data_IF_792900736141
#
_entry.id   IF_792900736141
#
_cell.length_a   1.000
_cell.length_b   1.000
_cell.length_c   1.000
_cell.angle_alpha   90.00
_cell.angle_beta   90.00
_cell.angle_gamma   90.00
#
_symmetry.space_group_name_H-M   'P 1'
#
loop_
_entity.id
_entity.type
_entity.pdbx_description
1 polymer ?
#
# COMPACT_ATOMS: atom_id res chain seq x y z
N UNK A 1 -38.02 -45.48 -34.87
CA UNK A 1 -36.44 -45.69 -34.44
C UNK A 1 -36.08 -44.00 -34.35
N UNK A 2 -35.87 -43.19 -33.05
CA UNK A 2 -35.08 -42.35 -33.45
C UNK A 2 -34.06 -41.70 -33.77
N UNK A 3 -34.24 -40.57 -34.22
CA UNK A 3 -33.00 -40.00 -34.65
C UNK A 3 -32.77 -38.38 -33.45
N UNK A 4 -32.06 -38.86 -32.71
CA UNK A 4 -31.43 -37.77 -31.58
C UNK A 4 -30.38 -36.52 -32.38
N UNK A 5 -30.56 -35.42 -31.94
CA UNK A 5 -29.81 -34.22 -31.91
C UNK A 5 -30.67 -32.78 -31.63
N UNK A 6 -31.08 -32.32 -30.59
CA UNK A 6 -31.75 -31.02 -30.11
C UNK A 6 -30.39 -30.58 -29.40
N UNK A 7 -29.10 -29.90 -30.10
CA UNK A 7 -28.46 -29.29 -29.85
C UNK A 7 -29.30 -27.62 -29.07
N UNK A 8 -29.17 -28.10 -27.44
CA UNK A 8 -29.67 -26.87 -26.90
C UNK A 8 -28.47 -26.57 -26.00
N UNK A 9 -27.39 -25.26 -27.35
CA UNK A 9 -26.74 -24.79 -26.91
C UNK A 9 -27.41 -23.88 -25.78
N UNK A 10 -27.30 -24.18 -24.24
CA UNK A 10 -28.17 -22.95 -23.20
C UNK A 10 -26.73 -21.42 -23.79
N UNK A 11 -27.58 -20.59 -24.32
CA UNK A 11 -26.87 -19.11 -24.86
C UNK A 11 -27.05 -18.99 -22.85
N UNK A 12 -26.04 -18.91 -22.27
CA UNK A 12 -25.58 -18.03 -20.67
C UNK A 12 -25.22 -16.93 -21.55
N UNK A 13 -26.82 -15.94 -21.43
CA UNK A 13 -26.31 -14.41 -20.90
C UNK A 13 -25.27 -13.86 -20.14
N UNK A 14 -24.22 -14.19 -20.47
CA UNK A 14 -23.00 -13.85 -19.76
C UNK A 14 -23.46 -12.03 -20.00
N UNK A 15 -24.24 -11.83 -19.05
CA UNK A 15 -24.09 -9.67 -18.40
C UNK A 15 -22.60 -9.76 -18.67
N UNK A 16 -21.88 -9.94 -19.07
CA UNK A 16 -20.69 -8.91 -19.36
C UNK A 16 -20.91 -7.87 -18.37
N UNK A 17 -20.71 -7.95 -16.98
CA UNK A 17 -20.53 -6.93 -16.29
C UNK A 17 -19.40 -5.99 -16.90
N UNK A 18 -19.60 -4.54 -17.87
CA UNK A 18 -18.62 -4.06 -18.04
C UNK A 18 -17.77 -3.95 -16.75
N UNK A 19 -16.85 -4.48 -16.45
CA UNK A 19 -15.97 -3.60 -15.39
C UNK A 19 -15.58 -2.31 -15.94
N UNK A 20 -15.94 -1.38 -15.16
CA UNK A 20 -15.66 0.28 -15.66
C UNK A 20 -14.68 0.00 -14.75
N UNK A 21 -13.35 0.08 -15.75
CA UNK A 21 -12.26 0.19 -15.58
C UNK A 21 -11.69 1.89 -14.70
N UNK A 22 -12.20 1.57 -13.10
CA UNK A 22 -11.62 2.64 -12.05
C UNK A 22 -10.22 3.20 -12.36
N UNK A 23 -10.10 4.18 -12.81
CA UNK A 23 -8.84 4.39 -12.99
C UNK A 23 -8.40 5.50 -11.11
N UNK A 24 -8.42 5.10 -10.34
CA UNK A 24 -7.78 5.09 -8.81
C UNK A 24 -7.00 6.57 -8.80
N UNK A 25 -6.95 7.23 -8.08
CA UNK A 25 -6.05 8.37 -7.94
C UNK A 25 -4.89 7.27 -7.25
N UNK A 26 -3.81 7.59 -7.61
CA UNK A 26 -2.37 7.01 -7.64
C UNK A 26 -2.08 6.82 -6.30
N UNK A 27 -2.70 7.09 -5.11
CA UNK A 27 -2.34 7.29 -3.55
C UNK A 27 -3.80 6.12 -3.16
N UNK A 28 -4.85 6.11 -3.72
CA UNK A 28 -5.87 5.09 -2.88
C UNK A 28 -5.29 3.80 -3.13
N UNK A 29 -5.79 3.32 -1.97
CA UNK A 29 -4.99 1.66 -1.83
C UNK A 29 -5.80 0.30 -2.97
N UNK A 30 -6.84 0.80 -3.78
CA UNK A 30 -7.68 0.10 -4.63
C UNK A 30 -6.98 0.09 -5.64
N UNK A 31 -6.09 1.61 -5.50
CA UNK A 31 -4.53 1.40 -7.21
C UNK A 31 -3.93 0.28 -7.08
N UNK A 32 -4.07 -0.47 -8.23
CA UNK A 32 -2.97 -0.98 -8.49
C UNK A 32 -1.98 -1.44 -9.60
N UNK A 33 -2.05 -0.21 -9.96
CA UNK A 33 -1.35 0.14 -11.33
C UNK A 33 0.29 -0.28 -11.10
N UNK A 34 0.87 -0.31 -12.16
CA UNK A 34 2.03 -0.38 -12.24
C UNK A 34 2.85 0.56 -11.71
N UNK A 35 4.08 0.52 -11.21
CA UNK A 35 4.73 1.52 -11.23
C UNK A 35 6.54 1.26 -10.86
N UNK A 36 6.93 2.28 -9.94
CA UNK A 36 8.33 2.47 -9.66
C UNK A 36 8.09 3.55 -9.19
N UNK A 37 8.65 3.34 -7.38
CA UNK A 37 8.51 4.22 -7.04
C UNK A 37 10.38 4.63 -6.37
N UNK A 38 10.96 5.57 -6.03
CA UNK A 38 11.62 5.49 -4.86
C UNK A 38 11.73 6.93 -3.94
N UNK A 39 12.32 6.44 -2.49
CA UNK A 39 11.92 6.86 -1.32
C UNK A 39 13.02 7.90 -1.03
N UNK A 40 13.46 8.81 -0.15
CA UNK A 40 13.83 9.13 0.98
C UNK A 40 13.55 9.45 2.33
N UNK A 41 13.70 8.63 3.27
CA UNK A 41 13.52 9.01 4.53
C UNK A 41 14.84 10.09 5.78
N UNK A 42 14.15 10.97 6.06
CA UNK A 42 15.71 11.56 7.29
C UNK A 42 14.85 11.13 8.38
N UNK A 43 15.29 10.90 9.19
CA UNK A 43 15.24 10.34 10.78
C UNK A 43 16.17 11.01 11.81
N UNK A 44 15.89 11.27 12.92
CA UNK A 44 16.78 12.13 14.19
C UNK A 44 18.10 11.25 14.17
N UNK A 45 18.11 9.76 13.81
CA UNK A 45 19.69 9.51 13.70
C UNK A 45 20.14 8.48 12.89
N UNK A 46 19.50 8.98 11.49
CA UNK A 46 20.05 8.31 10.27
C UNK A 46 18.69 8.64 9.36
N UNK A 47 19.42 8.26 7.55
CA UNK A 47 18.69 8.50 6.53
C UNK A 47 18.26 7.29 5.95
N UNK A 48 17.34 6.89 5.13
CA UNK A 48 16.79 5.88 4.37
C UNK A 48 16.72 6.38 2.59
N UNK A 49 17.01 5.11 2.30
CA UNK A 49 17.12 5.11 0.54
C UNK A 49 15.94 4.09 0.30
N UNK A 50 15.02 3.69 -0.11
CA UNK A 50 14.47 3.15 -0.82
C UNK A 50 14.04 2.89 -2.22
N UNK A 51 13.93 1.96 -2.89
CA UNK A 51 13.23 1.76 -4.06
C UNK A 51 12.43 0.88 -4.58
N UNK A 52 11.15 0.58 -4.77
CA UNK A 52 10.16 -0.20 -4.74
C UNK A 52 9.49 -0.49 -6.62
N UNK A 53 9.51 -2.01 -7.08
CA UNK A 53 8.84 -1.77 -8.36
C UNK A 53 7.49 -2.92 -7.89
N UNK A 54 6.41 -2.13 -8.35
CA UNK A 54 4.84 -2.79 -8.24
C UNK A 54 4.58 -2.99 -9.95
N UNK A 55 4.01 -4.05 -9.71
CA UNK A 55 3.15 -4.96 -11.02
C UNK A 55 1.91 -5.33 -10.92
N UNK A 56 1.19 -5.31 -11.79
CA UNK A 56 -0.27 -4.73 -11.67
C UNK A 56 -0.75 -6.59 -12.48
N UNK A 57 -2.10 -6.94 -12.09
CA UNK A 57 -2.27 -7.94 -12.86
C UNK A 57 -3.91 -8.11 -12.23
N UNK A 58 -4.69 -7.49 -14.34
CA UNK A 58 -5.04 -7.49 -14.80
C UNK A 58 -6.23 -6.63 -13.51
N UNK A 59 -5.72 -5.61 -13.72
CA UNK A 59 -6.61 -4.54 -13.06
C UNK A 59 -7.54 -4.72 -11.39
N UNK A 60 -6.42 -5.95 -11.26
CA UNK A 60 -7.61 -6.17 -9.57
C UNK A 60 -6.36 -6.70 -8.60
N UNK A 61 -5.31 -7.27 -8.66
CA UNK A 61 -3.89 -7.10 -8.07
C UNK A 61 -2.64 -6.84 -8.76
N UNK A 62 -1.88 -6.37 -7.53
CA UNK A 62 -0.66 -6.25 -7.67
C UNK A 62 0.37 -7.15 -7.05
N UNK A 63 1.94 -7.08 -7.20
CA UNK A 63 3.10 -7.64 -6.49
C UNK A 63 3.84 -6.78 -6.28
N UNK A 64 4.88 -6.57 -5.19
CA UNK A 64 5.72 -5.37 -5.95
C UNK A 64 6.60 -5.93 -5.01
N UNK A 65 7.86 -5.46 -5.34
CA UNK A 65 9.60 -5.68 -4.91
C UNK A 65 9.96 -4.57 -4.24
N UNK A 66 10.54 -4.36 -2.74
CA UNK A 66 10.51 -3.14 -2.45
C UNK A 66 12.65 -3.62 -2.17
N UNK A 67 13.35 -2.28 -2.23
CA UNK A 67 14.45 -2.96 -1.59
C UNK A 67 14.76 -1.07 -0.94
N UNK A 68 14.98 -1.28 0.71
CA UNK A 68 16.15 -0.16 1.49
C UNK A 68 17.25 -0.26 1.94
N UNK A 69 17.83 0.68 2.29
CA UNK A 69 19.07 0.56 2.95
C UNK A 69 18.99 1.84 3.94
N UNK A 70 19.42 2.07 5.25
CA UNK A 70 19.47 2.78 6.36
C UNK A 70 21.10 3.14 6.65
N UNK A 71 20.84 4.29 6.59
CA UNK A 71 22.53 4.54 7.18
C UNK A 71 22.66 5.07 8.56
N UNK A 72 23.03 4.89 9.56
CA UNK A 72 23.09 5.40 11.07
C UNK A 72 24.05 6.46 10.86
N UNK A 73 24.26 7.69 11.43
CA UNK A 73 25.07 9.10 11.47
C UNK A 73 25.84 8.72 12.95
N UNK A 74 25.60 7.53 13.81
CA UNK A 74 26.60 7.12 14.84
C UNK A 74 26.97 6.09 14.14
N UNK A 75 28.81 6.04 13.91
CA UNK A 75 29.34 5.17 13.72
C UNK A 75 29.26 3.63 13.69
N UNK A 76 28.47 2.89 13.85
CA UNK A 76 28.00 1.58 14.13
C UNK A 76 26.85 0.80 14.09
N UNK A 77 26.79 -0.44 13.67
CA UNK A 77 25.60 -1.56 13.93
C UNK A 77 24.23 -1.16 13.70
N UNK A 78 23.72 -0.07 13.22
CA UNK A 78 22.25 -0.07 13.26
C UNK A 78 21.89 0.15 11.55
N UNK A 79 23.31 0.02 10.35
CA UNK A 79 22.87 0.24 9.29
C UNK A 79 22.13 -1.03 9.07
N UNK A 80 21.42 -1.12 8.28
CA UNK A 80 20.52 -2.03 7.72
C UNK A 80 20.41 -2.10 6.12
N UNK A 81 20.18 -2.78 5.60
CA UNK A 81 19.27 -3.54 4.36
C UNK A 81 17.99 -4.20 4.66
N UNK A 82 17.09 -4.02 3.52
CA UNK A 82 15.49 -4.51 3.96
C UNK A 82 15.48 -5.01 2.62
N UNK A 83 14.80 -5.71 2.21
CA UNK A 83 13.81 -6.36 0.84
C UNK A 83 12.64 -6.62 1.67
N UNK A 84 11.54 -6.45 0.82
CA UNK A 84 10.28 -6.06 0.56
C UNK A 84 9.69 -6.92 0.09
N UNK A 85 8.63 -7.91 0.37
CA UNK A 85 7.70 -8.30 -0.85
C UNK A 85 6.43 -8.31 -0.55
N UNK A 86 5.17 -7.30 -1.38
CA UNK A 86 4.25 -7.21 -1.10
C UNK A 86 3.10 -7.46 -2.03
N UNK A 87 1.49 -7.55 -1.35
CA UNK A 87 1.10 -7.57 -2.69
C UNK A 87 -0.63 -7.21 -1.89
N UNK A 88 -1.03 -7.08 -3.08
CA UNK A 88 -2.80 -6.58 -2.92
C UNK A 88 -3.66 -7.26 -3.77
N UNK A 89 -5.24 -7.42 -3.29
CA UNK A 89 -6.19 -7.68 -4.01
C UNK A 89 -7.15 -6.94 -3.79
N UNK A 90 -8.16 -6.33 -4.95
CA UNK A 90 -9.02 -6.23 -4.79
C UNK A 90 -10.64 -6.91 -4.77
N UNK A 91 -10.33 -7.60 -3.42
CA UNK A 91 -11.69 -8.59 -3.43
C UNK A 91 -13.29 -7.72 -4.07
N UNK A 92 -13.23 -6.69 -4.00
CA UNK A 92 -14.92 -5.74 -4.32
C UNK A 92 -13.89 -4.29 -4.66
N UNK A 93 -14.89 -3.22 -4.98
CA UNK A 93 -14.70 -2.18 -5.36
C UNK A 93 -14.32 -1.32 -3.67
N UNK A 94 -14.62 -1.88 -3.07
CA UNK A 94 -14.82 -1.10 -1.61
C UNK A 94 -14.17 -2.46 -0.14
N UNK A 95 -13.20 -3.50 -0.64
CA UNK A 95 -12.40 -4.08 -0.07
C UNK A 95 -11.16 -4.77 -0.75
N UNK A 96 -10.11 -4.31 -0.13
CA UNK A 96 -8.84 -4.96 -0.23
C UNK A 96 -8.08 -5.53 0.28
N UNK A 97 -7.69 -6.45 -0.11
CA UNK A 97 -6.72 -7.81 1.05
C UNK A 97 -5.35 -7.28 0.37
N UNK A 98 -4.34 -7.25 1.07
CA UNK A 98 -3.24 -6.95 1.13
C UNK A 98 -2.15 -7.66 2.45
N UNK A 99 -1.07 -7.75 2.23
CA UNK A 99 -0.01 -8.12 3.07
C UNK A 99 1.53 -7.77 2.19
N UNK A 100 2.35 -7.90 3.05
CA UNK A 100 3.76 -7.28 3.20
C UNK A 100 5.10 -8.60 3.82
N UNK A 101 5.88 -8.55 3.56
CA UNK A 101 6.80 -9.53 4.02
C UNK A 101 7.77 -8.86 3.82
N UNK A 102 8.94 -8.35 5.18
CA UNK A 102 9.76 -7.90 5.24
C UNK A 102 10.92 -8.47 6.07
N UNK A 103 12.21 -8.38 5.04
CA UNK A 103 13.57 -9.31 6.06
C UNK A 103 14.56 -7.90 5.73
N UNK A 104 15.63 -8.18 7.01
CA UNK A 104 15.81 -7.38 6.87
C UNK A 104 17.45 -8.21 8.14
N UNK A 105 18.49 -8.48 7.27
CA UNK A 105 19.42 -9.84 7.77
C UNK A 105 19.06 -11.37 8.02
N UNK A 106 19.07 -11.26 9.21
CA UNK A 106 18.26 -12.37 10.07
C UNK A 106 16.98 -11.99 10.81
N UNK A 107 16.44 -10.90 10.94
CA UNK A 107 14.83 -10.75 10.69
C UNK A 107 14.10 -10.93 9.62
N UNK A 108 12.65 -11.69 10.01
CA UNK A 108 11.55 -11.52 9.28
C UNK A 108 10.53 -11.06 9.68
N UNK A 109 9.52 -10.51 9.07
CA UNK A 109 8.34 -10.17 9.30
C UNK A 109 7.04 -9.92 8.63
N UNK A 110 5.44 -10.75 8.70
CA UNK A 110 4.79 -11.33 7.82
C UNK A 110 3.97 -10.58 8.71
N UNK A 111 3.23 -9.37 7.57
CA UNK A 111 1.96 -8.82 7.89
C UNK A 111 0.95 -9.37 6.42
N UNK A 112 -0.44 -9.52 7.27
CA UNK A 112 -1.61 -9.73 6.58
C UNK A 112 -2.72 -9.11 7.02
N UNK A 113 -3.76 -8.64 5.93
CA UNK A 113 -4.93 -8.20 6.38
C UNK A 113 -5.67 -7.49 5.18
N UNK A 114 -6.78 -6.54 5.63
CA UNK A 114 -7.94 -5.93 4.98
C UNK A 114 -8.34 -4.64 5.30
N UNK A 115 -8.38 -4.27 4.41
CA UNK A 115 -9.02 -2.83 4.32
C UNK A 115 -10.65 -2.47 3.48
N UNK A 116 -11.69 -1.88 4.48
CA UNK A 116 -12.98 -1.74 3.78
C UNK A 116 -12.55 0.36 3.22
N UNK A 117 -12.82 0.43 2.10
CA UNK A 117 -12.54 1.72 1.55
C UNK A 117 -14.15 2.09 0.92
N UNK A 118 -14.14 3.36 1.10
CA UNK A 118 -15.44 4.17 0.58
C UNK A 118 -14.95 5.59 0.06
N UNK A 119 -15.64 6.19 -1.04
CA UNK A 119 -15.62 7.30 -1.43
C UNK A 119 -16.53 7.72 -0.73
N UNK A 120 -15.74 9.33 -0.54
CA UNK A 120 -16.39 10.56 -0.39
C UNK A 120 -16.91 11.97 -1.12
N UNK A 121 -17.70 12.71 -0.39
CA UNK A 121 -17.64 13.83 -1.85
C UNK A 121 -16.34 14.55 -1.98
N UNK A 122 -15.21 14.58 -1.20
CA UNK A 122 -14.07 15.24 -1.21
C UNK A 122 -13.29 14.26 -1.21
N UNK A 123 -13.55 13.11 -1.71
CA UNK A 123 -12.07 11.95 -1.57
C UNK A 123 -12.87 10.12 -1.19
N UNK A 124 -11.63 10.16 -0.57
CA UNK A 124 -11.26 8.06 -0.37
C UNK A 124 -11.54 8.28 0.70
N UNK A 125 -11.48 7.40 1.99
CA UNK A 125 -11.54 6.89 2.88
C UNK A 125 -11.29 5.39 3.38
N UNK A 126 -10.49 4.79 4.00
CA UNK A 126 -10.46 3.85 4.40
C UNK A 126 -10.46 3.34 5.95
N UNK A 127 -10.78 2.20 6.06
CA UNK A 127 -10.32 1.25 7.53
C UNK A 127 -10.08 0.27 7.53
N UNK A 128 -8.81 -0.35 8.14
CA UNK A 128 -8.28 -1.71 8.03
C UNK A 128 -7.96 -2.20 9.27
N UNK A 129 -7.58 -3.74 9.37
CA UNK A 129 -7.11 -4.14 10.67
C UNK A 129 -5.99 -5.41 9.97
N UNK A 130 -5.07 -5.47 9.94
CA UNK A 130 -3.75 -6.38 9.96
C UNK A 130 -3.58 -7.30 11.06
N UNK A 131 -3.11 -8.21 10.89
CA UNK A 131 -2.03 -8.93 11.87
C UNK A 131 -0.59 -9.42 11.04
N UNK A 132 0.40 -9.13 11.98
CA UNK A 132 1.66 -9.06 11.92
C UNK A 132 2.22 -10.58 12.56
N UNK A 133 3.21 -11.32 11.99
CA UNK A 133 3.83 -12.18 12.72
C UNK A 133 5.35 -11.95 12.56
N UNK A 134 6.45 -12.59 13.44
CA UNK A 134 7.92 -12.74 12.95
C UNK A 134 8.85 -12.19 14.14
N UNK A 135 9.93 -11.65 13.62
CA UNK A 135 11.13 -11.77 14.91
C UNK A 135 10.92 -9.87 15.34
N UNK A 136 9.87 -9.18 14.50
CA UNK A 136 10.23 -7.58 15.09
C UNK A 136 8.83 -7.51 15.66
N UNK A 137 7.68 -7.79 14.99
CA UNK A 137 6.22 -7.73 15.36
C UNK A 137 5.08 -8.83 15.26
N UNK A 138 4.78 -9.07 16.58
CA UNK A 138 3.82 -10.05 16.52
C UNK A 138 2.81 -9.57 17.13
N UNK A 139 1.40 -9.27 16.20
CA UNK A 139 0.01 -8.29 17.18
C UNK A 139 -0.98 -8.22 16.31
N UNK A 140 -1.81 -7.81 17.03
CA UNK A 140 -2.81 -6.88 15.72
C UNK A 140 -2.88 -5.22 15.33
N UNK A 141 -3.27 -5.07 14.66
CA UNK A 141 -3.41 -3.78 14.51
C UNK A 141 -4.79 -2.94 13.83
N UNK A 142 -5.06 -1.96 13.73
CA UNK A 142 -6.11 -1.27 13.29
C UNK A 142 -5.47 0.04 12.36
N UNK A 143 -5.53 0.06 10.90
CA UNK A 143 -5.49 1.06 10.51
C UNK A 143 -6.70 2.39 9.87
N UNK A 144 -6.48 3.36 9.89
CA UNK A 144 -7.63 4.46 8.84
C UNK A 144 -6.45 5.61 8.19
N UNK A 145 -7.11 5.71 7.14
CA UNK A 145 -7.12 6.52 6.18
C UNK A 145 -7.21 7.50 5.29
N UNK A 146 -7.51 8.86 5.07
CA UNK A 146 -7.91 9.37 4.04
C UNK A 146 -7.10 10.10 2.79
N UNK A 147 -7.68 10.17 1.86
CA UNK A 147 -7.14 10.75 0.83
C UNK A 147 -7.86 12.12 0.12
N UNK A 148 -7.35 13.16 -0.12
CA UNK A 148 -8.41 14.34 -0.57
C UNK A 148 -7.27 14.83 -1.88
N UNK A 149 -8.23 14.59 -2.74
CA UNK A 149 -7.60 14.79 -3.98
C UNK A 149 -8.34 16.37 -4.45
N UNK A 150 -7.31 17.70 -4.80
CA UNK A 150 -7.41 19.02 -5.10
C UNK A 150 -6.80 19.22 -6.21
N UNK A 151 -7.69 19.28 -7.27
CA UNK A 151 -6.91 19.23 -8.84
C UNK A 151 -5.65 18.15 -9.16
N UNK A 152 -4.67 19.14 -9.10
CA UNK A 152 -3.36 17.73 -9.15
C UNK A 152 -2.64 17.72 -8.11
N UNK A 153 -3.07 18.48 -7.13
CA UNK A 153 -2.62 17.97 -5.64
C UNK A 153 -3.25 17.09 -5.09
N UNK A 154 -2.87 16.37 -4.10
CA UNK A 154 -3.64 16.04 -2.64
C UNK A 154 -2.86 15.97 -1.79
N UNK A 155 -4.16 15.28 -0.68
CA UNK A 155 -3.32 15.15 0.84
C UNK A 155 -3.92 13.18 1.10
N UNK A 156 -2.62 13.05 1.47
CA UNK A 156 -2.87 12.22 2.37
C UNK A 156 -2.78 11.57 3.78
N UNK A 157 -3.26 11.02 4.50
CA UNK A 157 -3.46 11.49 6.07
C UNK A 157 -3.70 9.77 6.44
N UNK A 158 -2.77 8.70 7.15
CA UNK A 158 -2.81 7.43 7.40
C UNK A 158 -2.76 7.63 9.28
N UNK A 159 -3.42 6.78 10.00
CA UNK A 159 -3.17 6.63 11.07
C UNK A 159 -3.34 4.75 11.23
N UNK A 160 -2.21 4.18 12.14
CA UNK A 160 -2.34 3.34 13.09
C UNK A 160 -1.76 3.03 14.15
N UNK A 161 -3.25 1.87 14.69
CA UNK A 161 -2.81 1.68 16.28
C UNK A 161 -2.76 0.13 16.33
N UNK A 162 -1.38 -0.05 17.48
CA UNK A 162 -0.85 -1.36 17.51
C UNK A 162 -1.59 -1.72 18.74
N UNK A 163 -2.24 -3.05 19.26
CA UNK A 163 -2.39 -3.81 19.79
C UNK A 163 -1.15 -4.30 21.41
N UNK A 164 -0.31 -4.73 20.35
CA UNK A 164 0.86 -5.32 20.83
C UNK A 164 2.11 -5.44 19.89
N UNK A 165 2.66 -4.04 20.14
CA UNK A 165 3.97 -3.65 19.50
C UNK A 165 4.87 -2.68 20.31
N UNK A 166 5.87 -2.70 19.95
CA UNK A 166 6.77 -1.97 20.93
C UNK A 166 6.13 0.38 20.54
N UNK A 167 5.58 0.14 19.67
CA UNK A 167 4.57 0.98 19.06
C UNK A 167 3.35 1.47 19.66
N UNK A 168 2.60 2.12 20.33
CA UNK A 168 1.29 2.09 20.37
C UNK A 168 0.25 2.65 18.90
N UNK A 169 0.99 3.85 18.32
CA UNK A 169 0.56 3.95 17.33
C UNK A 169 1.40 5.09 16.06
N UNK A 170 1.16 5.53 15.26
CA UNK A 170 2.05 6.00 13.76
C UNK A 170 0.79 6.73 13.27
N UNK A 171 1.43 8.13 12.91
CA UNK A 171 0.72 8.98 12.31
C UNK A 171 1.68 9.69 10.82
N UNK A 172 0.75 8.90 9.51
CA UNK A 172 1.49 9.31 8.74
C UNK A 172 0.92 10.38 7.73
N UNK A 173 1.75 11.51 6.64
CA UNK A 173 0.99 12.42 6.43
C UNK A 173 1.47 13.33 5.38
N UNK A 174 1.32 13.39 4.18
CA UNK A 174 1.38 13.27 3.18
C UNK A 174 1.00 14.64 2.32
N UNK A 175 1.74 15.50 1.81
CA UNK A 175 0.97 16.20 0.47
C UNK A 175 1.77 15.73 -1.01
N UNK A 176 1.09 15.87 -1.61
CA UNK A 176 1.26 15.17 -2.84
C UNK A 176 1.33 16.27 -4.33
N UNK A 177 1.75 15.94 -5.39
CA UNK A 177 1.23 16.30 -6.61
C UNK A 177 1.16 15.37 -7.91
N UNK A 178 0.06 14.66 -8.19
CA UNK A 178 0.70 14.40 -9.77
C UNK A 178 -0.42 14.31 -10.67
N UNK A 179 -0.01 14.00 -11.93
CA UNK A 179 -0.14 14.20 -13.25
C UNK A 179 -0.96 12.81 -14.24
N UNK A 180 -0.74 11.95 -12.79
CA UNK A 180 -1.75 10.72 -13.61
C UNK A 180 -0.26 9.49 -14.19
N UNK A 181 0.71 9.97 -14.29
CA UNK A 181 1.67 9.12 -14.68
C UNK A 181 3.11 9.37 -13.41
N UNK A 182 3.17 10.35 -12.99
CA UNK A 182 4.28 10.76 -12.05
C UNK A 182 3.87 11.16 -11.30
N UNK A 183 3.97 11.16 -9.27
CA UNK A 183 3.92 11.25 -8.90
C UNK A 183 4.84 11.63 -7.60
N UNK A 184 4.63 12.57 -6.93
CA UNK A 184 5.79 13.27 -5.84
C UNK A 184 4.75 13.55 -4.78
N UNK A 185 5.16 13.36 -3.84
CA UNK A 185 4.96 13.70 -2.52
C UNK A 185 5.86 14.20 -1.38
N UNK A 186 5.64 14.68 -0.46
CA UNK A 186 6.43 14.72 0.91
C UNK A 186 5.57 14.70 2.30
N UNK A 187 6.12 13.57 2.82
CA UNK A 187 5.41 13.01 4.30
C UNK A 187 6.10 13.64 5.43
N UNK A 188 5.58 13.38 6.32
CA UNK A 188 5.86 13.44 7.93
C UNK A 188 5.30 11.98 8.90
N UNK A 189 5.98 10.93 8.79
CA UNK A 189 5.55 10.11 9.92
C UNK A 189 5.76 10.33 11.32
N UNK A 190 5.01 10.53 12.24
CA UNK A 190 5.24 10.02 13.81
C UNK A 190 4.99 8.76 14.56
N UNK A 191 5.66 8.35 15.50
CA UNK A 191 5.66 7.42 16.22
C UNK A 191 5.58 7.72 17.66
N UNK A 192 4.56 7.30 17.67
CA UNK A 192 4.28 7.72 19.37
C UNK A 192 4.00 9.48 19.88
N UNK A 193 3.87 10.45 18.57
CA UNK A 193 4.39 11.61 19.00
C UNK A 193 5.83 11.93 19.75
N UNK A 194 6.95 10.86 19.68
CA UNK A 194 7.98 11.23 20.05
C UNK A 194 9.29 10.91 19.24
N UNK A 195 8.80 9.99 17.86
CA UNK A 195 9.76 9.96 17.01
C UNK A 195 9.52 10.37 15.95
N UNK A 196 9.86 11.15 14.64
CA UNK A 196 9.79 12.02 13.81
C UNK A 196 10.63 11.70 12.48
N UNK A 197 9.96 10.92 11.41
CA UNK A 197 10.50 11.49 10.05
C UNK A 197 10.19 12.30 9.03
N UNK A 198 10.51 12.37 8.28
CA UNK A 198 10.16 13.61 6.94
C UNK A 198 11.09 12.81 5.80
N UNK A 199 10.28 12.17 4.82
CA UNK A 199 10.06 11.51 3.99
C UNK A 199 9.54 12.78 2.66
N UNK A 200 10.76 12.55 0.67
CA UNK A 200 10.29 12.39 -0.02
C UNK A 200 10.09 11.08 -1.11
N UNK A 201 8.76 10.64 -1.44
CA UNK A 201 9.10 10.16 -3.01
C UNK A 201 8.46 10.12 -4.08
N UNK A 202 9.26 9.79 -4.89
CA UNK A 202 8.73 9.49 -6.70
C UNK A 202 8.33 8.52 -6.94
N UNK A 203 7.21 8.75 -7.97
CA UNK A 203 6.60 7.54 -8.62
C UNK A 203 6.53 8.02 -10.04
N UNK A 204 6.61 6.69 -10.79
CA UNK A 204 6.08 6.83 -11.62
C UNK A 204 5.78 5.80 -12.16
N UNK A 205 4.64 6.02 -13.20
CA UNK A 205 3.31 5.03 -12.89
C UNK A 205 3.14 4.53 -14.60
N UNK A 206 2.52 3.30 -14.74
CA UNK A 206 3.12 2.69 -16.46
C UNK A 206 1.78 2.13 -16.38
#
# INVERSE_FOLDING_TARGET
MPVSADDQATKENTNQVVQDSKNYHSQDIRNVQSKITAGYDSFENGDQLSLEGTYSINDKASVSLGYSTFGSDYHSAFDYDAVTLSGQYNLSNNIVLDGEWNVSGDYDNLTVGGNYVADAGFGTWNVGANDSSGDYSDGFDLEAGVLVPFGNMYYRGDFTYFLDSDYDSVFENALGWTNGNINLNASVTMYEFENTSVGIEFGYLF
#
